data_IF_388902455892
#
_entry.id   IF_388902455892
#
_cell.length_a   1.000
_cell.length_b   1.000
_cell.length_c   1.000
_cell.angle_alpha   90.00
_cell.angle_beta   90.00
_cell.angle_gamma   90.00
#
_symmetry.space_group_name_H-M   'P 1'
#
loop_
_entity.id
_entity.type
_entity.pdbx_description
1 polymer ?
#
# COMPACT_ATOMS: atom_id res chain seq x y z
N UNK A 1 5.65 -18.86 -7.63
CA UNK A 1 5.05 -18.23 -6.56
C UNK A 1 5.23 -17.12 -7.12
N UNK A 2 3.96 -15.80 -6.64
CA UNK A 2 4.01 -14.73 -7.34
C UNK A 2 5.02 -13.94 -7.37
N UNK A 3 4.91 -13.08 -7.66
CA UNK A 3 6.06 -11.76 -7.32
C UNK A 3 5.66 -10.98 -6.62
N UNK A 4 6.71 -11.01 -5.26
CA UNK A 4 5.75 -9.86 -3.85
C UNK A 4 6.02 -8.71 -4.38
N UNK A 5 4.72 -7.96 -4.15
CA UNK A 5 4.37 -6.70 -4.01
C UNK A 5 4.74 -5.80 -2.77
N UNK A 6 5.03 -4.75 -3.24
CA UNK A 6 5.79 -3.56 -2.25
C UNK A 6 5.44 -2.35 -2.49
N UNK A 7 4.46 -1.62 -1.44
CA UNK A 7 4.23 0.07 -1.54
C UNK A 7 5.41 0.67 -1.60
N UNK A 8 5.69 2.11 -2.59
CA UNK A 8 7.03 3.14 -1.65
C UNK A 8 6.16 4.39 -1.78
N UNK A 9 6.42 4.96 -1.07
CA UNK A 9 5.70 6.41 -0.18
C UNK A 9 6.27 7.19 -1.14
N UNK A 10 7.57 6.76 -2.10
CA UNK A 10 7.95 8.14 -2.69
C UNK A 10 7.90 7.82 -4.34
N UNK A 11 8.26 8.90 -5.38
CA UNK A 11 8.70 9.03 -6.83
C UNK A 11 9.17 7.63 -7.22
N UNK A 12 9.44 6.96 -8.41
CA UNK A 12 9.56 5.91 -8.58
C UNK A 12 10.37 5.54 -9.95
N UNK A 13 11.47 6.05 -10.37
CA UNK A 13 12.27 6.11 -11.96
C UNK A 13 13.14 4.61 -12.48
N UNK A 14 13.04 4.49 -13.27
CA UNK A 14 13.48 3.52 -14.01
C UNK A 14 14.96 3.85 -14.26
N UNK A 15 16.01 2.78 -13.57
CA UNK A 15 17.31 2.91 -13.99
C UNK A 15 17.72 3.40 -12.67
N UNK A 16 17.36 4.07 -11.87
CA UNK A 16 17.42 4.36 -10.31
C UNK A 16 17.57 3.73 -9.54
N UNK A 17 18.50 3.73 -8.33
CA UNK A 17 18.23 2.57 -7.32
C UNK A 17 17.49 3.60 -5.97
N UNK A 18 16.68 2.79 -5.18
CA UNK A 18 16.22 3.08 -3.71
C UNK A 18 16.17 2.33 -2.58
N UNK A 19 16.24 2.81 -1.53
CA UNK A 19 16.23 2.21 -0.16
C UNK A 19 14.70 2.07 0.43
N UNK A 20 14.13 0.79 0.73
CA UNK A 20 13.26 0.79 1.12
C UNK A 20 12.95 1.00 2.26
N UNK A 21 11.61 1.43 2.84
CA UNK A 21 11.40 1.87 3.72
C UNK A 21 11.71 0.65 5.04
N UNK A 22 11.84 1.27 6.15
CA UNK A 22 12.14 0.59 7.70
C UNK A 22 11.09 -0.94 7.47
N UNK A 23 9.58 -0.63 7.49
CA UNK A 23 8.67 -1.60 7.43
C UNK A 23 8.63 -2.69 6.28
N UNK A 24 9.11 -2.18 5.41
CA UNK A 24 8.89 -2.75 3.91
C UNK A 24 10.18 -3.92 4.12
N UNK A 25 11.17 -3.38 4.75
CA UNK A 25 12.96 -3.56 4.63
C UNK A 25 12.79 -4.90 5.54
N UNK A 26 11.78 -4.99 6.56
CA UNK A 26 11.36 -5.73 8.02
C UNK A 26 10.76 -7.07 7.08
N UNK A 27 9.97 -6.63 6.37
CA UNK A 27 8.82 -7.70 5.84
C UNK A 27 9.23 -8.44 4.36
N UNK A 28 10.30 -7.77 3.90
CA UNK A 28 10.76 -8.90 2.94
C UNK A 28 12.28 -9.59 3.64
N UNK A 29 12.87 -8.90 4.73
CA UNK A 29 13.79 -10.03 4.97
C UNK A 29 13.29 -10.85 6.20
N UNK A 30 12.40 -10.50 6.91
CA UNK A 30 12.35 -11.44 8.43
C UNK A 30 10.45 -12.16 7.65
N UNK A 31 9.76 -12.34 6.85
CA UNK A 31 8.23 -12.68 6.01
C UNK A 31 9.01 -13.05 5.15
N UNK A 32 9.22 -12.70 3.75
CA UNK A 32 9.58 -13.04 2.11
C UNK A 32 10.58 -13.91 2.32
N UNK A 33 11.82 -13.55 3.50
CA UNK A 33 13.29 -13.96 3.56
C UNK A 33 13.85 -13.96 1.88
N UNK A 34 13.80 -12.68 1.55
CA UNK A 34 14.13 -12.14 -0.37
C UNK A 34 15.74 -11.82 0.45
N UNK A 35 16.39 -12.07 -0.49
CA UNK A 35 18.08 -11.52 -0.37
C UNK A 35 18.00 -10.42 -2.24
N UNK A 36 19.92 -10.66 -1.79
CA UNK A 36 20.19 -9.94 -2.75
C UNK A 36 19.84 -10.79 -4.28
N UNK A 37 19.49 -10.08 -5.32
CA UNK A 37 19.49 -11.05 -6.37
C UNK A 37 17.73 -11.32 -6.91
N UNK A 38 17.41 -11.49 -6.35
CA UNK A 38 15.38 -11.31 -6.03
C UNK A 38 14.71 -10.52 -6.17
N UNK A 39 13.71 -10.67 -6.80
CA UNK A 39 12.79 -9.61 -7.88
C UNK A 39 11.27 -9.41 -7.07
N UNK A 40 11.34 -8.21 -7.29
CA UNK A 40 10.00 -8.01 -6.58
C UNK A 40 9.50 -6.50 -7.58
N UNK A 41 7.76 -6.25 -6.69
CA UNK A 41 6.99 -5.20 -7.75
C UNK A 41 7.12 -4.40 -6.63
N UNK A 42 7.56 -2.81 -7.23
CA UNK A 42 7.46 -1.39 -6.32
C UNK A 42 6.25 -0.96 -7.43
N UNK A 43 5.22 -0.48 -6.28
CA UNK A 43 4.00 0.61 -6.63
C UNK A 43 4.46 2.37 -5.84
N UNK A 44 3.68 3.11 -5.99
CA UNK A 44 3.73 4.32 -5.52
C UNK A 44 2.37 5.09 -5.30
N UNK A 45 1.39 4.05 -6.09
CA UNK A 45 0.18 4.79 -6.39
C UNK A 45 0.01 5.61 -7.90
N UNK A 46 0.91 5.86 -8.31
CA UNK A 46 0.67 6.52 -9.79
C UNK A 46 -0.24 5.53 -10.91
N UNK A 47 -0.35 4.41 -10.28
CA UNK A 47 -1.10 3.52 -11.39
C UNK A 47 -0.21 2.51 -12.24
N UNK A 48 1.16 2.70 -11.77
CA UNK A 48 2.21 2.18 -12.66
C UNK A 48 2.90 0.73 -11.49
N UNK A 49 3.59 -0.04 -12.02
CA UNK A 49 4.19 -1.08 -11.27
C UNK A 49 5.35 -0.97 -11.79
N UNK A 50 6.59 -1.01 -11.04
CA UNK A 50 8.39 -1.07 -11.42
C UNK A 50 8.52 -2.71 -10.94
N UNK A 51 8.77 -3.75 -11.50
CA UNK A 51 10.01 -4.26 -11.82
C UNK A 51 11.29 -3.96 -10.63
N UNK A 52 11.77 -4.72 -9.97
CA UNK A 52 12.75 -4.01 -9.13
C UNK A 52 13.48 -4.91 -8.59
N UNK A 53 14.89 -5.24 -8.48
CA UNK A 53 16.01 -6.38 -8.44
C UNK A 53 16.15 -5.62 -6.87
N UNK A 54 16.20 -6.85 -5.88
CA UNK A 54 17.36 -6.16 -4.40
C UNK A 54 18.44 -6.34 -4.80
N UNK A 55 19.28 -5.18 -4.66
CA UNK A 55 20.90 -5.30 -4.91
C UNK A 55 21.56 -5.66 -3.54
N UNK A 56 21.04 -5.13 -2.93
CA UNK A 56 21.69 -4.89 -1.02
C UNK A 56 20.72 -5.67 0.20
N UNK A 57 21.23 -6.27 0.86
CA UNK A 57 20.44 -6.36 2.39
C UNK A 57 21.70 -6.21 3.37
N UNK A 58 21.29 -5.07 4.34
CA UNK A 58 22.45 -4.96 5.08
C UNK A 58 21.77 -4.40 6.05
N UNK A 59 21.82 -4.75 7.46
CA UNK A 59 21.53 -4.14 8.89
C UNK A 59 20.11 -4.18 8.54
N UNK A 60 19.18 -5.04 8.43
CA UNK A 60 17.47 -4.66 8.41
C UNK A 60 17.45 -3.56 6.72
N UNK A 61 17.66 -2.88 6.55
CA UNK A 61 18.14 -2.25 5.21
C UNK A 61 17.91 -2.57 3.90
N UNK A 62 16.73 -2.74 2.78
CA UNK A 62 17.06 -3.33 1.39
C UNK A 62 17.12 -2.52 0.68
N UNK A 63 18.08 -2.76 -0.42
CA UNK A 63 17.93 -1.66 -1.85
C UNK A 63 17.53 -2.32 -2.86
N UNK A 64 17.13 -2.08 -3.43
CA UNK A 64 16.72 -2.36 -4.93
C UNK A 64 16.76 -1.15 -6.36
N UNK A 65 17.22 -1.75 -7.47
CA UNK A 65 17.08 -1.38 -8.90
C UNK A 65 16.06 -1.45 -9.12
N UNK A 66 15.43 -0.30 -9.79
CA UNK A 66 14.48 0.32 -10.55
C UNK A 66 14.55 -0.13 -12.02
N UNK A 67 13.49 -1.20 -12.50
CA UNK A 67 13.11 -1.20 -13.75
C UNK A 67 12.33 -0.34 -14.79
N UNK A 68 11.94 -0.68 -15.82
CA UNK A 68 10.79 0.16 -16.44
C UNK A 68 9.52 0.17 -16.31
N UNK A 69 8.66 1.35 -15.85
CA UNK A 69 7.43 1.32 -15.46
C UNK A 69 6.65 0.23 -16.01
N UNK A 70 5.61 -0.33 -15.63
CA UNK A 70 4.79 -1.09 -16.31
C UNK A 70 3.35 -0.14 -16.01
N UNK A 71 2.41 -0.20 -17.15
CA UNK A 71 0.83 0.20 -16.63
C UNK A 71 0.03 -1.06 -15.80
N UNK A 72 -0.71 -0.51 -14.88
CA UNK A 72 -1.12 -1.76 -13.97
C UNK A 72 -2.39 -1.77 -14.63
N UNK A 73 -3.04 -2.95 -15.07
CA UNK A 73 -4.03 -3.34 -15.64
C UNK A 73 -5.35 -3.89 -14.83
N UNK A 74 -4.71 -3.74 -13.42
CA UNK A 74 -6.16 -4.32 -12.80
C UNK A 74 -7.05 -3.24 -11.92
N UNK A 75 -6.62 -2.32 -12.42
CA UNK A 75 -7.85 -1.17 -11.70
C UNK A 75 -9.08 -0.77 -12.77
N UNK A 76 -10.28 -0.82 -12.06
CA UNK A 76 -11.51 -0.64 -12.62
C UNK A 76 -11.47 0.85 -13.50
N UNK A 77 -11.98 0.68 -14.66
CA UNK A 77 -12.96 1.26 -15.22
C UNK A 77 -13.93 2.54 -14.75
N UNK A 78 -14.27 1.46 -13.75
CA UNK A 78 -15.34 3.29 -13.14
C UNK A 78 -14.49 3.46 -12.27
N UNK A 79 -14.46 4.24 -11.64
CA UNK A 79 -14.21 5.45 -10.49
C UNK A 79 -15.57 5.60 -9.28
N UNK A 80 -15.26 5.06 -8.28
CA UNK A 80 -15.91 5.13 -7.17
C UNK A 80 -15.30 5.63 -5.91
N UNK A 81 -16.01 6.80 -5.32
CA UNK A 81 -15.93 7.53 -4.18
C UNK A 81 -16.88 6.81 -3.05
N UNK A 82 -16.27 6.34 -2.28
CA UNK A 82 -16.82 5.55 -0.87
C UNK A 82 -16.93 6.56 0.15
N UNK A 83 -18.46 7.00 0.60
CA UNK A 83 -18.49 8.49 2.01
C UNK A 83 -18.80 7.30 2.57
N UNK A 84 -17.93 6.55 3.84
CA UNK A 84 -18.17 5.64 5.05
C UNK A 84 -18.17 6.36 5.97
N UNK A 85 -19.43 6.04 6.73
CA UNK A 85 -19.82 6.47 8.09
C UNK A 85 -18.69 5.93 8.22
N UNK A 86 -18.46 6.59 9.90
CA UNK A 86 -16.96 6.00 10.77
C UNK A 86 -17.71 4.75 11.41
N UNK A 87 -17.15 3.93 11.94
CA UNK A 87 -17.50 2.92 12.53
C UNK A 87 -16.60 2.70 13.55
N UNK A 88 -17.34 1.21 14.94
CA UNK A 88 -16.76 1.00 15.50
C UNK A 88 -15.76 -0.18 15.73
N UNK A 89 -14.14 -0.12 15.71
CA UNK A 89 -13.79 -0.86 16.20
C UNK A 89 -13.54 -1.69 14.90
N UNK A 90 -12.93 -3.23 14.48
CA UNK A 90 -12.37 -3.73 13.08
C UNK A 90 -13.17 -3.63 12.07
N UNK A 91 -14.47 -3.04 12.50
CA UNK A 91 -15.28 -2.97 11.38
C UNK A 91 -15.27 -1.99 10.26
N UNK A 92 -14.68 -1.12 10.66
CA UNK A 92 -13.76 -0.16 9.57
C UNK A 92 -12.41 -0.48 8.79
N UNK A 93 -11.82 -1.39 9.49
CA UNK A 93 -10.56 -1.93 9.29
C UNK A 93 -10.95 -3.44 7.57
N UNK A 94 -12.07 -3.95 8.05
CA UNK A 94 -12.71 -4.71 7.07
C UNK A 94 -13.45 -3.85 5.76
N UNK A 95 -13.92 -2.81 5.89
CA UNK A 95 -14.21 -1.93 4.99
C UNK A 95 -13.32 -1.61 4.46
N UNK A 96 -12.53 -0.61 4.64
CA UNK A 96 -10.99 -0.42 4.04
C UNK A 96 -10.22 -1.48 3.07
N UNK A 97 -10.21 -2.95 3.85
CA UNK A 97 -9.28 -4.18 3.31
C UNK A 97 -10.41 -3.96 2.14
N UNK A 98 -11.60 -4.33 2.38
CA UNK A 98 -12.62 -4.90 1.30
C UNK A 98 -13.38 -3.94 -0.07
N UNK A 99 -12.81 -2.71 0.25
CA UNK A 99 -13.58 -1.85 -0.40
C UNK A 99 -12.24 -1.24 -1.91
N UNK A 100 -11.26 -1.36 -0.88
CA UNK A 100 -9.58 -1.52 -1.54
C UNK A 100 -9.75 -3.13 -2.92
N UNK A 101 -9.81 -3.71 -2.29
CA UNK A 101 -9.79 -5.14 -3.02
C UNK A 101 -10.70 -4.92 -4.07
N UNK A 102 -12.08 -3.97 -3.70
CA UNK A 102 -13.47 -3.87 -4.91
C UNK A 102 -12.91 -3.17 -6.16
N UNK A 103 -12.05 -2.66 -6.00
CA UNK A 103 -11.26 -1.50 -6.71
C UNK A 103 -12.38 -0.30 -6.54
N UNK A 104 -12.46 0.20 -5.24
CA UNK A 104 -12.74 1.84 -4.74
C UNK A 104 -11.54 2.58 -5.15
N UNK A 105 -11.68 3.44 -5.43
CA UNK A 105 -10.85 4.60 -5.92
C UNK A 105 -10.57 5.42 -4.55
N UNK A 106 -11.70 6.07 -4.05
CA UNK A 106 -11.32 6.90 -2.92
C UNK A 106 -12.18 6.87 -1.70
N UNK A 107 -12.23 6.70 -0.75
CA UNK A 107 -12.73 6.59 0.75
C UNK A 107 -12.33 7.44 1.36
N UNK A 108 -13.37 8.80 1.53
CA UNK A 108 -14.08 9.23 2.56
C UNK A 108 -14.74 8.86 3.60
N UNK A 109 -13.88 9.21 4.91
CA UNK A 109 -14.32 8.43 6.58
C UNK A 109 -15.38 9.84 7.03
N UNK A 110 -16.46 10.15 6.95
CA UNK A 110 -17.43 10.58 7.58
C UNK A 110 -18.25 10.44 8.71
N UNK A 111 -18.09 11.65 9.37
CA UNK A 111 -18.91 11.67 10.95
C UNK A 111 -19.83 12.32 10.75
N UNK A 112 -21.08 10.99 11.01
CA UNK A 112 -22.59 10.95 10.84
C UNK A 112 -23.45 11.74 12.21
N UNK A 113 -24.48 12.26 12.25
CA UNK A 113 -25.12 12.68 13.24
C UNK A 113 -25.41 11.40 14.67
N UNK A 114 -25.47 10.09 13.86
CA UNK A 114 -25.98 9.12 14.92
C UNK A 114 -24.34 8.47 15.11
N UNK A 115 -23.58 8.63 14.61
CA UNK A 115 -22.25 8.21 14.69
C UNK A 115 -21.64 8.08 15.73
N UNK A 116 -21.50 7.12 16.29
CA UNK A 116 -20.63 6.79 17.89
C UNK A 116 -19.67 6.61 18.56
N UNK A 117 -19.09 7.05 17.44
CA UNK A 117 -17.12 7.60 17.70
C UNK A 117 -17.30 8.97 17.07
N UNK A 118 -17.18 9.97 18.37
CA UNK A 118 -16.39 11.19 18.60
C UNK A 118 -14.43 11.02 18.36
N UNK A 119 -14.38 11.70 17.51
CA UNK A 119 -12.87 11.72 16.95
C UNK A 119 -12.53 12.90 17.37
N UNK A 120 -11.29 12.98 18.59
CA UNK A 120 -10.41 14.14 18.76
C UNK A 120 -9.60 13.97 18.38
N UNK A 121 -9.07 15.72 17.85
CA UNK A 121 -8.14 15.46 16.27
C UNK A 121 -7.12 14.94 16.31
N UNK A 122 -6.09 14.82 17.60
CA UNK A 122 -4.73 13.66 17.46
C UNK A 122 -5.45 12.51 17.32
N UNK A 123 -6.44 11.74 18.07
CA UNK A 123 -6.84 10.46 17.83
C UNK A 123 -6.95 10.26 15.90
N UNK A 124 -7.55 11.52 15.17
CA UNK A 124 -7.74 10.86 13.98
C UNK A 124 -6.83 11.01 13.28
N UNK A 125 -4.98 11.31 13.37
CA UNK A 125 -4.34 11.37 12.25
C UNK A 125 -4.24 10.14 12.40
N UNK A 126 -3.90 9.31 13.75
CA UNK A 126 -3.82 7.41 14.10
C UNK A 126 -4.20 6.95 13.44
N UNK A 127 -5.86 7.49 13.77
CA UNK A 127 -6.74 6.44 12.66
C UNK A 127 -6.55 6.47 11.24
N UNK A 128 -6.67 7.39 10.39
CA UNK A 128 -6.12 7.85 9.05
C UNK A 128 -4.58 7.09 8.56
N UNK A 129 -3.97 6.97 9.28
CA UNK A 129 -2.17 6.46 9.02
C UNK A 129 -2.96 4.78 9.10
N UNK A 130 -3.61 4.20 10.28
CA UNK A 130 -3.77 3.17 10.09
C UNK A 130 -4.47 2.68 9.59
N UNK A 131 -5.40 3.10 8.77
CA UNK A 131 -6.29 3.01 7.76
C UNK A 131 -5.99 2.37 6.51
N UNK A 132 -4.63 3.18 6.33
CA UNK A 132 -3.93 3.89 4.87
C UNK A 132 -2.82 2.74 5.37
N UNK A 133 -2.44 2.10 6.25
CA UNK A 133 -1.81 1.01 6.23
C UNK A 133 -2.53 -0.07 5.50
N UNK A 134 -3.80 -0.82 5.88
CA UNK A 134 -4.67 -1.22 5.61
C UNK A 134 -4.70 -1.64 4.57
N UNK A 135 -4.97 -0.11 4.18
CA UNK A 135 -5.21 -0.07 2.39
C UNK A 135 -4.39 -0.80 1.34
N UNK A 136 -2.79 -0.08 1.75
CA UNK A 136 -1.45 -0.13 1.30
C UNK A 136 -1.75 -1.70 1.56
N UNK A 137 -1.56 -2.34 2.57
CA UNK A 137 -1.49 -3.84 2.60
C UNK A 137 -2.53 -4.87 1.52
N UNK A 138 -3.94 -4.29 1.56
CA UNK A 138 -4.99 -4.62 0.43
C UNK A 138 -4.27 -4.39 -0.83
N UNK A 139 -3.83 -3.53 -1.20
CA UNK A 139 -3.43 -3.43 -2.53
C UNK A 139 -2.59 -4.16 -2.80
N UNK A 140 -1.39 -4.32 -1.83
CA UNK A 140 -0.07 -5.70 -2.36
C UNK A 140 -0.29 -6.72 -2.47
N UNK A 141 -1.36 -7.43 -2.08
CA UNK A 141 -2.15 -8.84 -1.69
C UNK A 141 -3.13 -8.85 -3.14
N UNK A 142 -3.96 -7.98 -3.43
CA UNK A 142 -4.99 -7.56 -4.99
C UNK A 142 -4.79 -7.62 -5.64
N UNK A 143 -2.89 -6.76 -6.19
CA UNK A 143 -2.45 -6.13 -7.31
C UNK A 143 -3.15 -5.12 -7.99
N UNK A 144 -3.37 -4.04 -6.61
CA UNK A 144 -3.65 -2.60 -7.36
C UNK A 144 -2.32 -1.99 -6.93
N UNK A 145 -2.32 -0.69 -7.61
CA UNK A 145 -1.44 -0.06 -7.72
C UNK A 145 -1.37 1.71 -8.00
N UNK A 146 -2.72 1.94 -7.26
CA UNK A 146 -3.58 3.13 -7.29
C UNK A 146 -4.30 3.16 -5.70
#
# INVERSE_FOLDING_TARGET
MRMPRIYHPGPLHSGDSTQLGTAASKHIARVLRLDSGDWLTLFNGDGYEYPAQITATHSGQVEVSIGQPQACMTESPLTITLLQGVCRGQRMDLVIQKTTELGVDTILPVLCERSVVRIRDERARRRQAHWQGIAIGAAEQSGRSR
#
